data_IF_667511025034
#
_entry.id   IF_667511025034
#
_cell.length_a   1.000
_cell.length_b   1.000
_cell.length_c   1.000
_cell.angle_alpha   90.00
_cell.angle_beta   90.00
_cell.angle_gamma   90.00
#
_symmetry.space_group_name_H-M   'P 1'
#
loop_
_entity.id
_entity.type
_entity.pdbx_description
1 polymer ?
#
# COMPACT_ATOMS: atom_id res chain seq x y z
N UNK A 1 -28.30 60.54 -14.01
CA UNK A 1 -27.29 60.20 -12.81
C UNK A 1 -27.54 58.74 -12.85
N UNK A 2 -26.59 57.44 -13.27
CA UNK A 2 -27.01 56.07 -13.39
C UNK A 2 -25.98 55.89 -12.12
N UNK A 3 -27.24 54.86 -11.23
CA UNK A 3 -27.32 54.75 -10.18
C UNK A 3 -25.90 54.28 -9.61
N UNK A 4 -25.47 54.64 -8.47
CA UNK A 4 -24.01 54.28 -8.05
C UNK A 4 -24.15 52.74 -7.36
N UNK A 5 -25.53 52.24 -6.97
CA UNK A 5 -25.94 50.86 -6.55
C UNK A 5 -25.71 49.53 -7.10
N UNK A 6 -25.46 49.97 -8.59
CA UNK A 6 -25.55 48.51 -9.22
C UNK A 6 -24.43 48.12 -9.50
N UNK A 7 -23.11 48.66 -8.78
CA UNK A 7 -21.96 48.11 -9.17
C UNK A 7 -21.44 47.47 -7.87
N UNK A 8 -22.35 47.50 -6.99
CA UNK A 8 -22.10 47.09 -5.69
C UNK A 8 -22.83 45.57 -5.12
N UNK A 9 -23.44 44.89 -6.49
CA UNK A 9 -24.09 43.59 -6.18
C UNK A 9 -23.76 43.49 -7.11
N UNK A 10 -22.86 43.16 -7.71
CA UNK A 10 -22.15 42.24 -8.63
C UNK A 10 -20.57 41.88 -7.90
N UNK A 11 -20.25 42.39 -7.28
CA UNK A 11 -18.59 41.89 -6.34
C UNK A 11 -19.12 41.22 -5.10
N UNK A 12 -20.29 40.61 -5.04
CA UNK A 12 -20.36 39.97 -3.93
C UNK A 12 -21.36 38.36 -4.59
N UNK A 13 -20.93 37.92 -5.67
CA UNK A 13 -21.23 37.03 -6.61
C UNK A 13 -20.24 36.44 -6.97
N UNK A 14 -18.70 36.95 -6.41
CA UNK A 14 -17.33 36.13 -6.55
C UNK A 14 -16.62 36.13 -5.60
N UNK A 15 -17.24 35.28 -4.69
CA UNK A 15 -16.51 34.73 -3.34
C UNK A 15 -17.03 33.45 -3.53
N UNK A 16 -15.56 32.53 -4.11
CA UNK A 16 -15.75 31.52 -4.36
C UNK A 16 -16.58 30.53 -3.12
N UNK A 17 -16.69 29.16 -3.05
CA UNK A 17 -17.03 27.86 -2.90
C UNK A 17 -16.03 27.36 -2.12
N UNK A 18 -14.74 28.28 -1.51
CA UNK A 18 -13.83 28.16 -1.16
C UNK A 18 -13.58 27.53 0.68
N UNK A 19 -14.96 26.76 0.90
CA UNK A 19 -15.00 26.31 2.33
C UNK A 19 -15.69 24.47 2.37
N UNK A 20 -15.41 24.12 1.29
CA UNK A 20 -15.94 22.66 0.90
C UNK A 20 -14.87 21.82 0.48
N UNK A 21 -13.70 21.63 1.39
CA UNK A 21 -12.60 21.10 1.47
C UNK A 21 -12.27 20.55 2.66
N UNK A 22 -12.94 19.67 3.24
CA UNK A 22 -12.44 18.99 4.30
C UNK A 22 -11.29 18.32 4.06
N UNK A 23 -10.43 18.06 4.79
CA UNK A 23 -9.45 17.32 4.66
C UNK A 23 -9.53 15.85 4.18
N UNK A 24 -8.99 15.65 2.80
CA UNK A 24 -9.75 14.07 2.54
C UNK A 24 -10.02 13.11 3.94
N UNK A 25 -11.12 12.52 4.09
CA UNK A 25 -10.93 11.61 4.90
C UNK A 25 -10.29 10.25 4.83
N UNK A 26 -9.35 10.43 3.90
CA UNK A 26 -8.86 9.09 3.78
C UNK A 26 -8.12 8.85 5.16
N UNK A 27 -8.53 8.72 6.49
CA UNK A 27 -8.39 8.17 7.77
C UNK A 27 -7.25 7.21 7.41
N UNK A 28 -6.29 7.35 8.15
CA UNK A 28 -4.71 6.35 7.99
C UNK A 28 -5.51 4.84 7.82
N UNK A 29 -6.35 4.86 8.81
CA UNK A 29 -6.68 3.66 9.26
C UNK A 29 -7.74 2.86 8.17
N UNK A 30 -8.28 3.25 7.30
CA UNK A 30 -8.65 2.62 5.93
C UNK A 30 -7.68 2.38 5.23
N UNK A 31 -6.80 2.69 4.53
CA UNK A 31 -5.69 2.08 3.84
C UNK A 31 -5.16 0.63 4.59
N UNK A 32 -6.11 0.56 5.99
CA UNK A 32 -5.19 -0.22 6.87
C UNK A 32 -5.78 -1.25 6.71
N UNK A 33 -6.99 -1.75 6.08
CA UNK A 33 -8.09 -3.01 6.39
C UNK A 33 -7.95 -4.12 5.23
N UNK A 34 -6.60 -3.89 4.32
CA UNK A 34 -6.14 -4.90 3.87
C UNK A 34 -6.17 -6.27 4.77
N UNK A 35 -5.72 -7.56 4.05
CA UNK A 35 -5.00 -8.78 4.40
C UNK A 35 -5.70 -8.78 6.17
N UNK A 36 -7.42 -9.28 6.17
CA UNK A 36 -8.54 -9.11 7.01
C UNK A 36 -7.83 -8.45 8.44
N UNK A 37 -7.66 -6.87 8.18
CA UNK A 37 -7.46 -5.98 9.26
C UNK A 37 -6.42 -6.43 9.78
N UNK A 38 -5.15 -7.21 9.49
CA UNK A 38 -4.13 -7.04 10.26
C UNK A 38 -3.55 -6.03 10.88
N UNK A 39 -3.36 -4.87 9.99
CA UNK A 39 -2.79 -3.82 10.16
C UNK A 39 -3.84 -2.68 11.31
N UNK A 40 -5.17 -3.08 11.25
CA UNK A 40 -5.56 -2.43 12.61
C UNK A 40 -5.58 -3.36 13.69
N UNK A 41 -5.05 -5.17 13.90
CA UNK A 41 -5.47 -5.22 14.69
C UNK A 41 -4.05 -5.25 15.87
N UNK A 42 -2.83 -5.23 15.02
CA UNK A 42 -1.61 -5.25 15.68
C UNK A 42 -1.15 -3.67 15.98
N UNK A 43 -0.46 -3.19 17.01
CA UNK A 43 -0.10 -2.24 17.27
C UNK A 43 1.07 -1.40 16.50
N UNK A 44 1.11 -1.30 15.48
CA UNK A 44 2.45 -0.84 14.68
C UNK A 44 2.50 0.50 14.94
N UNK A 45 3.88 0.63 14.75
CA UNK A 45 4.46 2.07 14.57
C UNK A 45 5.16 2.50 13.11
N UNK A 46 4.83 3.61 13.06
CA UNK A 46 5.70 4.16 11.56
C UNK A 46 6.58 3.57 10.55
N UNK A 47 7.59 3.29 11.93
CA UNK A 47 8.60 2.43 11.38
C UNK A 47 8.27 0.97 10.79
N UNK A 48 7.60 0.49 11.43
CA UNK A 48 7.10 -0.55 11.35
C UNK A 48 6.39 -1.17 9.64
N UNK A 49 5.23 0.22 9.75
CA UNK A 49 4.13 0.37 8.30
C UNK A 49 4.99 0.52 7.30
N UNK A 50 6.04 1.42 7.64
CA UNK A 50 6.84 1.87 6.23
C UNK A 50 8.41 0.90 5.99
N UNK A 51 8.23 -0.14 6.85
CA UNK A 51 8.94 -1.48 6.49
C UNK A 51 7.62 -2.12 6.15
N UNK A 52 6.97 -2.41 5.99
CA UNK A 52 6.07 -3.26 5.88
C UNK A 52 5.49 -2.58 4.19
N UNK A 53 5.13 -1.36 4.10
CA UNK A 53 5.17 -0.64 2.70
C UNK A 53 6.77 -1.16 1.79
N UNK A 54 7.59 -0.85 2.03
CA UNK A 54 9.03 -1.54 1.59
C UNK A 54 9.31 -2.79 1.06
N UNK A 55 8.78 -4.15 2.06
CA UNK A 55 8.36 -5.20 1.76
C UNK A 55 7.72 -5.57 0.86
N UNK A 56 6.34 -5.03 0.86
CA UNK A 56 5.61 -4.97 -0.06
C UNK A 56 6.12 -4.80 -1.56
N UNK A 57 6.69 -3.61 -1.61
CA UNK A 57 7.19 -3.20 -2.91
C UNK A 57 8.18 -4.03 -3.44
N UNK A 58 8.85 -4.42 -2.58
CA UNK A 58 10.07 -5.23 -3.16
C UNK A 58 9.88 -6.71 -3.26
N UNK A 59 8.52 -7.39 -3.33
CA UNK A 59 7.76 -8.35 -3.20
C UNK A 59 8.55 -9.17 -2.01
N UNK A 60 8.97 -8.57 -1.27
CA UNK A 60 10.00 -9.54 -0.28
C UNK A 60 8.63 -10.29 1.17
N UNK A 61 8.08 -11.15 0.28
CA UNK A 61 6.89 -11.72 1.60
C UNK A 61 7.80 -13.02 2.26
N UNK A 62 8.36 -13.24 1.97
CA UNK A 62 9.10 -13.90 3.49
C UNK A 62 9.22 -13.35 4.92
N UNK A 63 10.24 -11.97 4.57
CA UNK A 63 10.75 -11.02 5.43
C UNK A 63 9.57 -10.60 5.76
N UNK A 64 8.37 -9.78 5.40
CA UNK A 64 6.81 -9.55 5.47
C UNK A 64 6.66 -10.26 6.68
N UNK A 65 5.76 -11.26 5.85
CA UNK A 65 5.25 -12.73 6.79
C UNK A 65 6.17 -13.25 8.35
N UNK A 66 7.23 -13.08 8.24
CA UNK A 66 8.41 -13.27 9.07
C UNK A 66 7.70 -12.10 10.67
N UNK A 67 8.04 -10.53 10.26
CA UNK A 67 7.92 -9.73 10.47
C UNK A 67 6.39 -9.52 11.14
N UNK A 68 5.17 -9.88 10.71
CA UNK A 68 3.79 -10.03 10.77
C UNK A 68 4.11 -11.33 11.87
N UNK A 69 4.52 -11.93 12.19
CA UNK A 69 4.47 -13.18 12.83
C UNK A 69 5.21 -12.83 14.42
N UNK A 70 6.40 -12.30 14.30
CA UNK A 70 7.29 -11.53 15.14
C UNK A 70 6.20 -10.71 15.86
N UNK A 71 5.82 -9.76 15.03
CA UNK A 71 4.83 -8.94 16.05
C UNK A 71 3.70 -9.74 17.21
N UNK A 72 2.83 -10.43 15.99
CA UNK A 72 1.96 -11.53 17.10
C UNK A 72 2.25 -11.70 17.78
N UNK A 73 3.90 -12.03 18.24
CA UNK A 73 4.25 -13.00 19.45
C UNK A 73 4.20 -11.81 20.55
N UNK A 74 4.92 -10.93 20.15
CA UNK A 74 5.16 -10.11 21.49
C UNK A 74 3.86 -9.06 21.78
N UNK A 75 2.40 -8.76 20.81
CA UNK A 75 1.56 -8.13 20.90
C UNK A 75 0.61 -8.58 21.86
N UNK A 76 0.06 -8.31 22.73
CA UNK A 76 -1.30 -8.37 23.04
C UNK A 76 -2.60 -8.01 22.28
N UNK A 77 -3.00 -9.40 22.05
CA UNK A 77 -3.95 -9.58 20.75
C UNK A 77 -5.36 -10.55 21.65
N UNK A 78 -6.43 -10.29 21.14
CA UNK A 78 -7.54 -11.55 21.43
C UNK A 78 -7.22 -12.21 21.20
N UNK A 79 -7.85 -13.74 21.43
CA UNK A 79 -7.28 -14.85 21.27
C UNK A 79 -8.35 -15.55 19.41
N UNK A 80 -9.12 -14.59 19.44
CA UNK A 80 -9.98 -14.70 18.10
C UNK A 80 -9.11 -13.91 17.05
N UNK A 81 -8.79 -12.38 17.15
CA UNK A 81 -7.69 -12.25 16.17
C UNK A 81 -6.91 -12.54 15.57
N UNK A 82 -5.94 -13.40 16.86
CA UNK A 82 -4.75 -14.13 16.78
C UNK A 82 -4.93 -15.23 16.29
N UNK A 83 -6.19 -15.87 16.05
CA UNK A 83 -6.54 -17.10 14.82
C UNK A 83 -7.01 -16.58 14.00
N UNK A 84 -6.96 -15.65 13.49
CA UNK A 84 -7.43 -14.75 12.45
C UNK A 84 -6.36 -14.52 11.61
N UNK A 85 -5.17 -13.95 12.17
CA UNK A 85 -4.34 -13.44 11.92
C UNK A 85 -3.12 -15.24 11.41
N UNK A 86 -2.92 -16.12 12.42
CA UNK A 86 -2.20 -17.08 12.02
C UNK A 86 -3.30 -17.87 10.70
N UNK A 87 -4.53 -18.25 10.80
CA UNK A 87 -5.39 -18.33 9.15
C UNK A 87 -4.50 -17.57 7.97
N UNK A 88 -4.86 -16.21 8.05
CA UNK A 88 -4.61 -15.33 7.43
C UNK A 88 -2.94 -15.62 6.49
N UNK A 89 -2.22 -16.29 7.55
CA UNK A 89 -0.42 -16.12 7.24
C UNK A 89 -0.34 -17.64 6.92
N UNK A 90 -1.40 -18.20 6.67
CA UNK A 90 -1.12 -19.98 6.46
C UNK A 90 -1.68 -19.61 5.08
N UNK A 91 -2.43 -18.79 4.58
CA UNK A 91 -3.42 -18.42 3.05
C UNK A 91 -2.70 -17.53 2.20
N UNK A 92 -1.42 -16.66 3.02
CA UNK A 92 -1.06 -15.91 2.53
C UNK A 92 0.73 -16.46 2.14
N UNK A 93 0.61 -17.76 2.28
CA UNK A 93 2.49 -18.31 2.20
C UNK A 93 2.59 -18.09 1.01
N UNK A 94 3.36 -17.29 0.74
CA UNK A 94 4.07 -17.46 -0.81
C UNK A 94 5.14 -18.76 -1.25
N UNK A 95 4.84 -18.09 -2.50
CA UNK A 95 5.38 -19.78 -3.10
C UNK A 95 7.31 -19.48 -3.04
N UNK A 96 8.18 -20.22 -2.99
CA UNK A 96 9.26 -20.27 -3.04
C UNK A 96 10.46 -19.40 -3.70
N UNK A 97 9.67 -19.04 -5.31
CA UNK A 97 10.09 -18.09 -6.12
C UNK A 97 10.32 -16.88 -5.03
N UNK A 98 9.71 -16.16 -3.99
CA UNK A 98 10.11 -15.23 -3.49
C UNK A 98 11.19 -15.46 -2.55
N UNK A 99 11.60 -16.52 -2.07
CA UNK A 99 12.76 -16.60 -1.52
C UNK A 99 14.12 -15.62 -1.82
N UNK A 100 14.37 -15.85 -3.13
CA UNK A 100 15.36 -15.00 -3.67
C UNK A 100 14.97 -14.11 -5.24
N UNK A 101 13.72 -13.96 -5.10
CA UNK A 101 12.99 -13.15 -5.88
C UNK A 101 14.04 -12.09 -6.54
N UNK A 102 14.31 -11.03 -6.02
CA UNK A 102 15.33 -9.66 -6.25
C UNK A 102 16.71 -9.86 -5.32
N UNK A 103 17.70 -9.82 -6.76
CA UNK A 103 18.84 -9.86 -6.16
C UNK A 103 18.72 -8.62 -5.53
N UNK A 104 20.05 -8.04 -4.48
CA UNK A 104 20.78 -7.12 -3.34
C UNK A 104 19.86 -5.89 -4.08
N UNK A 105 20.98 -5.70 -5.18
CA UNK A 105 20.76 -4.81 -5.84
C UNK A 105 19.62 -4.86 -7.29
N UNK A 106 18.48 -5.32 -7.52
CA UNK A 106 17.74 -4.75 -7.89
C UNK A 106 16.55 -4.44 -6.59
N UNK A 107 16.43 -5.16 -5.61
CA UNK A 107 15.67 -4.73 -4.12
C UNK A 107 16.42 -3.33 -3.53
N UNK A 108 17.31 -2.96 -3.77
CA UNK A 108 17.75 -1.13 -3.72
C UNK A 108 17.09 -0.41 -5.41
N UNK A 109 17.01 -0.96 -6.18
CA UNK A 109 16.39 -0.31 -6.92
C UNK A 109 15.20 0.13 -6.89
N UNK A 110 14.73 -0.94 -6.47
CA UNK A 110 13.19 -1.09 -5.64
C UNK A 110 12.90 0.13 -4.80
N UNK A 111 13.72 -0.53 -3.78
CA UNK A 111 13.72 0.93 -2.70
C UNK A 111 13.46 1.99 -2.85
N UNK A 112 14.59 2.66 -3.56
CA UNK A 112 14.51 3.95 -4.26
C UNK A 112 13.27 3.87 -5.15
N UNK A 113 13.27 3.57 -5.91
CA UNK A 113 12.58 4.05 -6.58
C UNK A 113 10.99 4.49 -6.11
N UNK A 114 10.34 3.18 -5.01
CA UNK A 114 9.35 3.07 -4.14
C UNK A 114 9.57 4.47 -3.16
N UNK A 115 10.48 5.14 -2.72
CA UNK A 115 10.68 6.19 -1.59
C UNK A 115 10.69 7.27 -2.56
N UNK A 116 10.92 7.00 -4.19
CA UNK A 116 10.75 8.49 -4.95
C UNK A 116 9.56 8.48 -5.58
N UNK A 117 8.78 7.81 -5.13
CA UNK A 117 6.67 7.47 -5.53
C UNK A 117 7.19 7.13 -7.17
N UNK A 118 8.39 6.60 -7.91
CA UNK A 118 8.19 6.27 -9.15
C UNK A 118 7.74 4.54 -9.51
N UNK A 119 6.16 4.57 -9.59
CA UNK A 119 5.80 3.36 -9.55
C UNK A 119 5.91 2.49 -11.03
N UNK A 120 6.81 3.48 -12.05
CA UNK A 120 7.06 2.96 -13.25
C UNK A 120 8.83 2.00 -13.01
N UNK A 121 9.39 2.83 -12.80
CA UNK A 121 10.33 2.08 -12.06
C UNK A 121 10.35 0.79 -11.45
N UNK A 122 9.28 0.81 -10.25
CA UNK A 122 8.94 -0.34 -9.09
C UNK A 122 8.63 -1.43 -10.44
N UNK A 123 7.84 -0.91 -11.33
CA UNK A 123 6.91 -2.43 -12.19
C UNK A 123 7.87 -2.59 -13.10
N UNK A 124 8.98 -1.54 -13.52
CA UNK A 124 9.63 -2.05 -14.63
C UNK A 124 10.81 -3.14 -13.94
N UNK A 125 11.43 -3.07 -12.85
CA UNK A 125 12.33 -4.14 -12.03
C UNK A 125 11.65 -5.46 -11.69
N UNK A 126 10.44 -5.62 -11.38
CA UNK A 126 9.20 -6.17 -10.82
C UNK A 126 9.20 -7.68 -12.42
N UNK A 127 8.90 -6.60 -13.33
CA UNK A 127 8.45 -7.52 -14.49
C UNK A 127 9.74 -8.37 -15.72
N UNK A 128 10.77 -7.20 -15.15
CA UNK A 128 12.00 -7.47 -15.55
C UNK A 128 12.60 -8.92 -15.19
N UNK A 129 12.15 -8.42 -13.72
CA UNK A 129 12.64 -10.29 -13.45
C UNK A 129 11.55 -11.22 -13.33
N UNK A 130 10.73 -11.20 -13.37
CA UNK A 130 9.23 -11.89 -13.92
C UNK A 130 9.88 -12.20 -15.18
N UNK A 131 10.62 -11.85 -16.29
CA UNK A 131 10.90 -12.28 -17.02
C UNK A 131 12.12 -13.06 -17.90
N UNK A 132 12.68 -13.47 -16.79
CA UNK A 132 13.90 -13.95 -16.21
C UNK A 132 13.63 -15.36 -16.05
N UNK A 133 12.47 -15.24 -15.06
CA UNK A 133 11.95 -16.54 -14.29
C UNK A 133 11.64 -17.74 -15.49
N UNK A 134 12.47 -18.78 -15.42
CA UNK A 134 11.47 -20.33 -15.81
C UNK A 134 9.98 -20.11 -15.90
N UNK A 135 9.02 -20.41 -16.95
CA UNK A 135 7.56 -20.05 -17.42
C UNK A 135 6.95 -20.72 -16.27
N UNK A 136 7.09 -21.78 -15.49
CA UNK A 136 6.33 -22.56 -14.44
C UNK A 136 6.60 -21.44 -13.53
N UNK A 137 7.89 -20.82 -12.96
CA UNK A 137 7.99 -19.93 -11.82
C UNK A 137 7.19 -18.79 -11.71
N UNK A 138 7.32 -18.01 -12.80
CA UNK A 138 6.80 -16.89 -13.89
C UNK A 138 5.41 -16.84 -13.54
N UNK A 139 4.97 -18.53 -13.75
CA UNK A 139 3.06 -18.46 -13.82
C UNK A 139 2.74 -18.24 -12.55
N UNK A 140 3.52 -18.93 -11.02
CA UNK A 140 3.58 -19.24 -9.93
C UNK A 140 3.30 -17.85 -9.29
N UNK A 141 4.34 -17.05 -9.85
CA UNK A 141 4.81 -15.49 -9.25
C UNK A 141 3.86 -14.74 -9.18
N UNK A 142 3.45 -14.92 -10.79
CA UNK A 142 2.52 -13.60 -11.19
C UNK A 142 0.98 -14.15 -10.66
N UNK A 143 0.54 -15.47 -10.42
CA UNK A 143 -0.92 -15.45 -10.18
C UNK A 143 -0.73 -14.95 -8.41
N UNK A 144 0.44 -15.71 -7.71
CA UNK A 144 0.24 -14.53 -6.22
C UNK A 144 0.19 -13.71 -5.97
N UNK A 145 0.94 -12.76 -6.54
CA UNK A 145 0.95 -11.12 -6.75
C UNK A 145 -0.16 -10.73 -7.16
N UNK A 146 -1.32 -11.27 -8.48
CA UNK A 146 -2.44 -10.87 -8.80
C UNK A 146 -3.45 -10.98 -7.91
N UNK A 147 -2.75 -12.05 -7.19
CA UNK A 147 -4.09 -12.46 -6.08
C UNK A 147 -4.37 -11.77 -4.74
N UNK A 148 -3.17 -11.82 -4.00
CA UNK A 148 -2.65 -11.36 -2.86
C UNK A 148 -2.06 -10.05 -2.89
N UNK A 149 -1.90 -9.03 -4.32
CA UNK A 149 -1.38 -7.72 -3.82
C UNK A 149 -2.69 -6.67 -4.46
N UNK A 150 -3.35 -5.77 -3.85
CA UNK A 150 -4.32 -5.45 -3.71
C UNK A 150 -4.31 -4.13 -4.45
N UNK A 151 -4.20 -3.91 -5.98
CA UNK A 151 -3.89 -2.74 -6.60
C UNK A 151 -4.99 -1.69 -6.42
N UNK A 152 -5.49 -1.53 -5.14
CA UNK A 152 -6.65 -0.08 -5.16
C UNK A 152 -5.39 0.92 -4.94
N UNK A 153 -5.88 1.30 -5.92
CA UNK A 153 -5.07 2.98 -6.43
C UNK A 153 -6.04 3.30 -5.59
N UNK A 154 -5.83 4.69 -5.17
CA UNK A 154 -6.97 5.85 -4.84
C UNK A 154 -7.86 6.33 -6.29
N UNK A 155 -8.93 6.41 -6.41
CA UNK A 155 -9.80 6.88 -7.55
C UNK A 155 -8.86 8.40 -7.87
N UNK A 156 -9.18 8.21 -9.10
CA UNK A 156 -8.55 9.41 -9.95
C UNK A 156 -8.98 10.80 -9.65
N UNK A 157 -9.78 11.28 -8.89
CA UNK A 157 -10.34 12.53 -8.70
C UNK A 157 -10.00 12.73 -7.09
N UNK A 158 -8.45 12.67 -6.70
CA UNK A 158 -8.12 13.19 -5.66
C UNK A 158 -7.28 14.21 -5.91
N UNK A 159 -6.91 15.07 -7.06
CA UNK A 159 -6.20 16.48 -7.63
C UNK A 159 -7.22 17.75 -7.56
#
# INVERSE_FOLDING_TARGET
MADRRQCLVLLLVLLPLATCQGPPDYSTREGLTGHNGVFQVLPWSEYELALISSLHATANYPALMQLVRHKLLVSDVSTNDRRKIERMLKSLRPPPVFDDFLSEEDAEKVRKAHGEQDITQVLTVIAGRLGELPEYLRDQAVTYITKHTPTTQPPSDSF
#
